data_IF_452812125553
#
_entry.id   IF_452812125553
#
_cell.length_a   1.000
_cell.length_b   1.000
_cell.length_c   1.000
_cell.angle_alpha   90.00
_cell.angle_beta   90.00
_cell.angle_gamma   90.00
#
_symmetry.space_group_name_H-M   'P 1'
#
loop_
_entity.id
_entity.type
_entity.pdbx_description
1 polymer ?
#
# COMPACT_ATOMS: atom_id res chain seq x y z
N UNK A 1 5.76 -55.56 1.07
CA UNK A 1 5.21 -54.67 0.41
C UNK A 1 4.22 -53.94 0.35
N UNK A 2 3.00 -55.10 0.96
CA UNK A 2 1.56 -54.87 1.52
C UNK A 2 1.67 -54.27 3.22
N UNK A 3 2.48 -54.36 3.73
CA UNK A 3 2.82 -54.24 4.97
C UNK A 3 3.57 -52.47 4.90
N UNK A 4 4.40 -53.01 4.03
CA UNK A 4 5.15 -51.24 3.76
C UNK A 4 4.03 -50.17 3.57
N UNK A 5 3.22 -50.42 2.60
CA UNK A 5 2.47 -49.53 2.11
C UNK A 5 1.20 -49.66 3.10
N UNK A 6 1.12 -49.84 3.88
CA UNK A 6 0.02 -49.75 4.82
C UNK A 6 0.55 -48.91 5.75
N UNK A 7 1.71 -49.07 6.60
CA UNK A 7 2.26 -48.62 7.31
C UNK A 7 2.33 -46.57 6.65
N UNK A 8 2.90 -46.61 5.54
CA UNK A 8 2.73 -45.58 4.87
C UNK A 8 1.40 -44.46 4.81
N UNK A 9 0.36 -45.57 4.56
CA UNK A 9 -0.26 -44.60 3.65
C UNK A 9 -1.34 -43.81 4.94
N UNK A 10 -1.91 -44.68 6.22
CA UNK A 10 -2.39 -43.93 7.41
C UNK A 10 -1.63 -42.92 8.20
N UNK A 11 -0.79 -42.14 7.47
CA UNK A 11 0.49 -41.32 7.82
C UNK A 11 -0.54 -39.73 7.69
N UNK A 12 -0.92 -39.17 8.59
CA UNK A 12 -1.39 -37.88 8.00
C UNK A 12 -0.56 -36.87 7.17
N UNK A 13 -1.25 -36.00 6.62
CA UNK A 13 -0.83 -35.41 5.61
C UNK A 13 0.53 -34.03 6.22
N UNK A 14 -0.30 -33.90 7.04
CA UNK A 14 0.69 -33.15 8.13
C UNK A 14 1.92 -33.20 8.91
N UNK A 15 2.36 -34.89 9.19
CA UNK A 15 3.55 -35.35 10.01
C UNK A 15 3.85 -35.91 8.52
N UNK A 16 3.56 -36.54 7.04
CA UNK A 16 4.47 -36.65 6.28
C UNK A 16 5.94 -35.82 6.04
N UNK A 17 6.74 -36.76 5.77
CA UNK A 17 8.08 -36.08 5.82
C UNK A 17 8.14 -36.45 4.56
N UNK A 18 8.84 -35.49 3.46
CA UNK A 18 8.89 -35.67 2.41
C UNK A 18 10.57 -36.58 2.02
N UNK A 19 11.17 -35.89 2.58
CA UNK A 19 12.59 -35.93 2.19
C UNK A 19 13.01 -37.49 2.93
N UNK A 20 12.36 -38.30 4.10
CA UNK A 20 12.33 -39.44 4.34
C UNK A 20 12.27 -40.04 3.10
N UNK A 21 10.79 -39.82 2.41
CA UNK A 21 10.02 -40.55 1.71
C UNK A 21 11.05 -40.90 0.16
N UNK A 22 11.71 -39.62 0.34
CA UNK A 22 12.49 -39.55 -1.21
C UNK A 22 13.86 -40.61 -0.57
N UNK A 23 14.83 -40.36 0.38
CA UNK A 23 15.65 -40.86 0.59
C UNK A 23 15.21 -42.41 0.65
N UNK A 24 14.12 -42.57 1.52
CA UNK A 24 12.89 -44.28 1.40
C UNK A 24 12.91 -45.32 0.39
N UNK A 25 12.65 -44.04 -0.96
CA UNK A 25 12.53 -44.87 -2.03
C UNK A 25 13.70 -44.94 -3.03
N UNK A 26 14.54 -44.23 -2.91
CA UNK A 26 16.30 -43.98 -3.37
C UNK A 26 16.48 -45.55 -2.87
N UNK A 27 16.47 -45.77 -1.35
CA UNK A 27 17.01 -47.32 -1.12
C UNK A 27 16.97 -47.99 -1.72
N UNK A 28 15.39 -47.48 -1.49
CA UNK A 28 14.04 -48.94 -2.07
C UNK A 28 15.36 -49.49 -3.61
N UNK A 29 15.11 -48.67 -4.31
CA UNK A 29 15.49 -48.57 -5.85
C UNK A 29 16.65 -49.31 -5.95
N UNK A 30 18.00 -48.65 -5.13
CA UNK A 30 18.91 -49.43 -4.67
C UNK A 30 19.21 -51.21 -4.22
N UNK A 31 18.53 -50.87 -3.28
CA UNK A 31 18.43 -52.65 -2.99
C UNK A 31 17.62 -53.02 -3.93
N UNK A 32 17.07 -53.14 -5.01
CA UNK A 32 16.00 -53.70 -5.87
C UNK A 32 17.59 -53.90 -6.95
N UNK A 33 17.90 -52.78 -7.27
CA UNK A 33 19.25 -53.27 -8.52
C UNK A 33 20.67 -53.86 -7.92
N UNK A 34 20.73 -54.24 -6.68
CA UNK A 34 21.74 -55.16 -6.11
C UNK A 34 21.09 -56.58 -5.85
N UNK A 35 20.06 -56.84 -6.50
CA UNK A 35 19.19 -58.37 -6.26
C UNK A 35 20.01 -59.35 -7.75
N UNK A 36 20.23 -60.05 -7.40
CA UNK A 36 20.91 -61.33 -8.53
C UNK A 36 19.97 -61.37 -10.04
N UNK A 37 20.86 -61.02 -10.81
CA UNK A 37 20.12 -61.05 -12.45
C UNK A 37 19.02 -62.19 -12.62
N UNK A 38 18.81 -62.86 -11.84
CA UNK A 38 17.66 -64.18 -12.45
C UNK A 38 17.07 -63.53 -11.60
N UNK A 39 16.51 -62.27 -10.45
CA UNK A 39 15.28 -62.60 -9.38
C UNK A 39 15.07 -60.98 -10.30
N UNK A 40 15.74 -60.25 -11.16
CA UNK A 40 16.05 -58.95 -11.93
C UNK A 40 15.10 -59.25 -12.60
N UNK A 41 15.49 -60.17 -13.52
CA UNK A 41 14.43 -60.75 -14.93
C UNK A 41 13.21 -60.96 -15.05
N UNK A 42 12.75 -61.33 -13.70
CA UNK A 42 11.69 -61.69 -13.92
C UNK A 42 10.56 -60.97 -13.67
N UNK A 43 9.25 -60.54 -14.56
CA UNK A 43 8.29 -59.83 -14.73
C UNK A 43 8.12 -59.36 -13.34
N UNK A 44 7.82 -59.60 -11.61
CA UNK A 44 7.84 -59.30 -10.68
C UNK A 44 8.67 -57.98 -10.39
N UNK A 45 10.11 -58.42 -10.90
CA UNK A 45 11.27 -57.39 -10.29
C UNK A 45 10.81 -56.10 -11.66
N UNK A 46 10.51 -56.26 -12.67
CA UNK A 46 9.97 -55.16 -13.60
C UNK A 46 8.97 -54.28 -13.32
N UNK A 47 7.49 -55.16 -12.94
CA UNK A 47 6.89 -54.70 -12.07
C UNK A 47 7.01 -53.44 -11.04
N UNK A 48 8.07 -54.50 -10.44
CA UNK A 48 7.97 -53.48 -9.02
C UNK A 48 8.85 -52.32 -9.10
N UNK A 49 10.08 -52.01 -10.13
CA UNK A 49 11.05 -51.07 -10.43
C UNK A 49 10.39 -50.17 -11.31
N UNK A 50 9.43 -50.26 -12.32
CA UNK A 50 8.25 -49.39 -12.41
C UNK A 50 7.30 -48.77 -11.65
N UNK A 51 6.72 -49.52 -10.36
CA UNK A 51 5.56 -48.33 -9.56
C UNK A 51 6.89 -47.72 -8.67
N UNK A 52 8.25 -48.45 -8.35
CA UNK A 52 9.29 -47.21 -7.39
C UNK A 52 9.75 -46.17 -8.45
N UNK A 53 9.69 -46.37 -9.41
CA UNK A 53 10.24 -45.26 -10.38
C UNK A 53 8.72 -44.01 -10.37
N UNK A 54 8.08 -44.65 -10.89
CA UNK A 54 6.43 -43.74 -10.86
C UNK A 54 6.06 -43.32 -9.86
N UNK A 55 6.62 -43.94 -8.01
CA UNK A 55 6.75 -43.26 -7.36
C UNK A 55 7.43 -42.22 -6.96
N UNK A 56 8.79 -42.36 -6.96
CA UNK A 56 9.75 -41.42 -7.41
C UNK A 56 9.73 -40.10 -7.89
N UNK A 57 9.11 -40.47 -9.09
CA UNK A 57 8.06 -38.82 -10.30
C UNK A 57 6.94 -38.02 -9.96
N UNK A 58 6.70 -38.98 -8.85
CA UNK A 58 5.47 -38.43 -7.98
C UNK A 58 5.72 -37.39 -6.52
N UNK A 59 7.24 -37.96 -5.89
CA UNK A 59 7.94 -37.03 -5.05
C UNK A 59 8.08 -35.68 -5.03
N UNK A 60 8.79 -35.00 -6.17
CA UNK A 60 8.76 -33.85 -6.27
C UNK A 60 7.33 -32.62 -6.36
N UNK A 61 6.54 -33.97 -6.75
CA UNK A 61 4.94 -33.02 -6.56
C UNK A 61 4.63 -32.69 -5.41
N UNK A 62 4.52 -33.87 -4.60
CA UNK A 62 3.94 -34.16 -3.06
C UNK A 62 5.12 -32.99 -1.90
N UNK A 63 5.92 -32.96 -2.35
CA UNK A 63 7.21 -32.13 -1.72
C UNK A 63 6.59 -30.67 -1.95
N UNK A 64 6.04 -30.34 -3.55
CA UNK A 64 5.37 -29.25 -3.83
C UNK A 64 4.14 -28.69 -3.24
N UNK A 65 3.32 -29.64 -3.26
CA UNK A 65 1.93 -29.60 -2.69
C UNK A 65 2.34 -29.54 -1.29
N UNK A 66 3.12 -29.47 -0.62
CA UNK A 66 3.04 -29.18 0.85
C UNK A 66 3.52 -27.53 0.84
N UNK A 67 3.48 -26.66 0.28
CA UNK A 67 3.71 -25.30 0.01
C UNK A 67 2.62 -24.51 0.40
N UNK A 68 3.38 -23.52 1.51
CA UNK A 68 2.35 -22.78 2.46
C UNK A 68 1.19 -21.87 1.07
N UNK A 69 1.94 -21.95 0.05
CA UNK A 69 1.09 -21.01 -0.84
C UNK A 69 -0.30 -21.86 -1.34
N UNK A 70 -0.52 -23.10 -1.37
CA UNK A 70 -1.55 -23.79 -1.67
C UNK A 70 -2.84 -23.25 -0.59
N UNK A 71 -3.94 -23.26 -0.95
CA UNK A 71 -5.11 -22.35 -0.26
C UNK A 71 -6.42 -23.82 -1.31
N UNK A 72 -7.54 -23.99 -0.30
CA UNK A 72 -8.16 -24.38 -0.35
C UNK A 72 -8.99 -24.53 -1.80
N UNK A 73 -8.94 -23.45 -2.42
CA UNK A 73 -9.17 -23.23 -3.71
C UNK A 73 -8.41 -24.33 -4.50
N UNK A 74 -7.28 -24.01 -4.49
CA UNK A 74 -6.09 -25.05 -5.36
C UNK A 74 -6.18 -26.45 -4.92
N UNK A 75 -6.28 -26.78 -4.15
CA UNK A 75 -7.09 -28.28 -3.65
C UNK A 75 -8.37 -28.54 -4.10
N UNK A 76 -9.27 -27.72 -4.52
CA UNK A 76 -10.37 -27.93 -5.02
C UNK A 76 -10.40 -28.27 -6.47
N UNK A 77 -9.60 -27.31 -6.97
CA UNK A 77 -8.98 -27.69 -8.54
C UNK A 77 -8.39 -28.60 -8.73
N UNK A 78 -7.28 -29.37 -7.77
CA UNK A 78 -7.06 -30.35 -7.82
C UNK A 78 -7.92 -31.67 -7.96
N UNK A 79 -8.49 -31.79 -6.85
CA UNK A 79 -9.89 -32.72 -6.72
C UNK A 79 -11.08 -32.96 -7.74
N UNK A 80 -11.13 -31.94 -8.60
CA UNK A 80 -12.01 -31.70 -9.65
C UNK A 80 -11.06 -32.35 -10.40
N UNK A 81 -9.87 -32.00 -10.86
CA UNK A 81 -9.37 -32.53 -12.25
C UNK A 81 -8.77 -33.87 -11.93
N UNK A 82 -8.78 -34.66 -10.82
CA UNK A 82 -8.09 -36.10 -10.49
C UNK A 82 -9.38 -36.49 -10.47
N UNK A 83 -10.63 -36.16 -10.53
CA UNK A 83 -11.87 -37.26 -10.27
C UNK A 83 -11.86 -37.49 -8.94
N UNK A 84 -11.11 -37.38 -7.97
CA UNK A 84 -11.29 -37.72 -6.50
C UNK A 84 -11.65 -36.83 -5.29
N UNK A 85 -12.76 -36.99 -4.91
CA UNK A 85 -12.83 -36.31 -3.22
C UNK A 85 -12.39 -36.66 -2.00
N UNK A 86 -11.71 -35.70 -1.04
CA UNK A 86 -11.42 -36.14 0.30
C UNK A 86 -11.15 -34.87 1.13
N UNK A 87 -12.26 -34.96 2.39
CA UNK A 87 -11.85 -34.39 3.04
C UNK A 87 -10.18 -33.74 3.62
N UNK A 88 -10.45 -32.37 3.81
CA UNK A 88 -9.18 -31.73 3.57
C UNK A 88 -8.89 -31.20 4.86
N UNK A 89 -9.53 -31.58 6.25
CA UNK A 89 -9.52 -31.59 7.40
C UNK A 89 -8.23 -32.57 7.65
N UNK A 90 -7.29 -31.68 8.60
CA UNK A 90 -5.88 -31.83 9.40
C UNK A 90 -5.72 -33.79 9.95
N UNK A 91 -7.49 -33.74 10.38
CA UNK A 91 -7.27 -35.02 10.98
C UNK A 91 -7.65 -36.39 10.15
N UNK A 92 -8.39 -35.85 8.65
CA UNK A 92 -8.94 -37.09 8.25
C UNK A 92 -7.82 -36.55 6.59
N UNK A 93 -6.32 -35.77 6.32
CA UNK A 93 -6.29 -35.63 5.49
C UNK A 93 -4.62 -37.00 5.41
N UNK A 94 -4.52 -38.00 4.72
CA UNK A 94 -3.98 -39.06 4.69
C UNK A 94 -2.58 -39.15 3.35
N UNK A 95 -1.85 -39.71 3.26
CA UNK A 95 -0.99 -39.98 2.10
C UNK A 95 -1.89 -40.88 1.25
N UNK A 96 -2.55 -41.88 1.61
CA UNK A 96 -3.66 -42.97 0.56
C UNK A 96 -4.51 -41.68 -0.32
N UNK A 97 -4.95 -40.58 0.64
CA UNK A 97 -5.99 -39.68 -0.39
C UNK A 97 -4.54 -39.05 -1.82
N UNK A 98 -3.57 -38.91 -1.30
CA UNK A 98 -2.58 -38.46 -2.27
C UNK A 98 -2.30 -39.51 -3.13
N UNK A 99 -2.24 -40.92 -2.87
CA UNK A 99 -2.24 -42.00 -3.57
C UNK A 99 -3.36 -42.31 -4.94
N UNK A 100 -4.45 -41.71 -4.31
CA UNK A 100 -5.64 -42.10 -4.87
C UNK A 100 -5.89 -41.20 -6.29
N UNK A 101 -4.92 -40.00 -6.22
CA UNK A 101 -4.80 -38.65 -6.83
C UNK A 101 -4.27 -39.62 -8.65
N UNK A 102 -3.32 -40.50 -8.06
CA UNK A 102 -2.62 -40.05 -9.23
C UNK A 102 -1.42 -39.43 -9.98
N UNK A 103 -1.51 -38.40 -9.01
CA UNK A 103 -0.16 -37.54 -9.50
C UNK A 103 0.81 -37.48 -10.78
N UNK A 104 1.21 -38.70 -10.52
CA UNK A 104 2.47 -38.89 -11.72
C UNK A 104 1.47 -38.29 -13.37
N UNK A 105 -0.07 -38.85 -13.14
CA UNK A 105 -0.64 -39.01 -14.60
C UNK A 105 -0.89 -37.63 -14.86
N UNK A 106 -1.13 -36.38 -14.10
CA UNK A 106 -1.28 -35.26 -14.10
C UNK A 106 -0.01 -34.33 -13.85
N UNK A 107 1.06 -34.62 -13.78
CA UNK A 107 2.14 -33.96 -13.29
C UNK A 107 2.21 -32.49 -14.21
N UNK A 108 1.84 -31.96 -15.10
CA UNK A 108 2.15 -30.37 -15.80
C UNK A 108 0.76 -29.96 -14.98
N UNK A 109 -0.19 -30.21 -14.66
CA UNK A 109 -1.37 -29.27 -14.53
C UNK A 109 -0.97 -29.04 -13.24
N UNK A 110 -0.10 -29.93 -12.36
CA UNK A 110 -0.58 -29.92 -10.75
C UNK A 110 0.45 -28.84 -10.78
N UNK A 111 1.88 -28.77 -11.46
CA UNK A 111 2.95 -27.72 -11.69
C UNK A 111 2.34 -26.90 -11.98
N UNK A 112 1.29 -26.40 -12.76
CA UNK A 112 0.40 -24.95 -13.36
C UNK A 112 -0.50 -24.82 -12.11
N UNK A 113 -0.88 -25.46 -11.28
CA UNK A 113 -1.72 -25.08 -10.48
C UNK A 113 -0.84 -24.58 -9.04
N UNK A 114 0.20 -25.57 -8.56
CA UNK A 114 1.56 -24.86 -7.86
C UNK A 114 1.72 -23.64 -7.95
N UNK A 115 2.46 -23.45 -9.58
CA UNK A 115 2.83 -22.11 -10.08
C UNK A 115 1.74 -20.91 -9.69
N UNK A 116 0.58 -21.49 -10.32
CA UNK A 116 -0.33 -20.66 -10.22
C UNK A 116 -0.32 -19.41 -8.49
N UNK A 117 -0.86 -20.60 -7.36
CA UNK A 117 -0.42 -20.64 -5.96
C UNK A 117 1.01 -19.30 -5.92
N UNK A 118 2.00 -19.99 -6.09
CA UNK A 118 3.21 -19.29 -5.61
C UNK A 118 2.80 -17.77 -6.35
N UNK A 119 2.30 -17.06 -7.48
CA UNK A 119 2.18 -16.50 -7.65
C UNK A 119 0.94 -15.52 -6.89
N UNK A 120 0.10 -16.21 -6.70
CA UNK A 120 -0.85 -15.43 -5.77
C UNK A 120 -0.63 -15.20 -4.75
N UNK A 121 0.17 -16.27 -3.56
CA UNK A 121 0.90 -15.27 -2.62
C UNK A 121 1.66 -14.26 -2.40
N UNK A 122 2.37 -14.15 -3.45
CA UNK A 122 3.35 -12.94 -3.91
C UNK A 122 2.31 -11.48 -3.93
N UNK A 123 1.18 -12.11 -4.57
CA UNK A 123 -0.11 -10.91 -4.79
C UNK A 123 -0.73 -10.33 -2.93
N UNK A 124 -1.11 -11.30 -2.78
CA UNK A 124 -1.84 -11.45 -1.13
C UNK A 124 -0.68 -10.99 -0.24
N UNK A 125 0.78 -11.21 -0.29
CA UNK A 125 1.79 -10.56 0.74
C UNK A 125 2.18 -9.07 0.50
N UNK A 126 1.62 -8.49 -0.92
CA UNK A 126 2.15 -6.89 -1.26
C UNK A 126 0.79 -6.90 -0.95
N UNK A 127 -0.19 -7.29 -1.33
CA UNK A 127 -1.53 -6.27 -0.50
C UNK A 127 -1.78 -5.77 0.73
N UNK A 128 -1.20 -7.32 1.41
CA UNK A 128 -0.91 -7.40 3.02
C UNK A 128 0.07 -6.37 3.54
N UNK A 129 0.97 -6.26 2.94
CA UNK A 129 2.17 -5.42 3.27
C UNK A 129 1.21 -3.61 3.02
N UNK A 130 0.88 -3.40 2.16
CA UNK A 130 0.45 -1.98 1.53
C UNK A 130 -0.76 -2.05 2.96
N UNK A 131 -1.70 -3.04 3.20
CA UNK A 131 -2.47 -2.88 4.21
C UNK A 131 -1.81 -2.59 5.68
N UNK A 132 -0.79 -2.89 5.90
CA UNK A 132 0.01 -2.84 7.33
C UNK A 132 0.66 -1.40 7.02
N UNK A 133 0.77 -1.15 6.24
CA UNK A 133 1.68 0.43 5.90
C UNK A 133 0.79 1.71 6.43
N UNK A 134 -0.05 1.18 5.40
CA UNK A 134 -1.16 2.34 5.52
C UNK A 134 -2.19 2.85 6.90
N UNK A 135 -2.42 1.42 7.73
CA UNK A 135 -2.93 1.75 8.59
C UNK A 135 -1.95 2.04 10.11
N UNK A 136 -1.26 1.88 9.71
CA UNK A 136 0.20 2.78 10.66
C UNK A 136 0.76 4.00 10.43
N UNK A 137 0.86 4.19 9.12
CA UNK A 137 1.50 5.26 8.27
C UNK A 137 0.38 6.73 8.90
N UNK A 138 1.84 7.50 9.57
CA UNK A 138 1.35 8.66 10.57
C UNK A 138 1.46 9.95 9.80
N UNK A 139 1.25 11.41 9.59
CA UNK A 139 1.19 12.09 9.42
C UNK A 139 2.25 12.81 10.59
N UNK A 140 3.49 13.95 10.35
CA UNK A 140 4.36 14.32 10.67
C UNK A 140 3.78 15.78 10.96
N UNK A 141 2.88 15.88 12.28
CA UNK A 141 2.25 16.65 12.76
C UNK A 141 3.26 17.96 13.76
N UNK A 142 3.45 19.31 13.51
CA UNK A 142 4.65 20.23 14.23
C UNK A 142 3.79 21.32 14.60
N UNK A 143 4.27 22.43 15.68
CA UNK A 143 3.43 23.20 16.01
C UNK A 143 4.46 24.66 14.85
N UNK A 144 3.03 25.48 14.73
CA UNK A 144 3.28 26.39 13.84
C UNK A 144 3.59 27.51 14.49
N UNK A 145 4.78 27.92 15.02
CA UNK A 145 5.23 29.03 15.69
C UNK A 145 5.74 30.17 15.35
N UNK A 146 5.45 31.74 15.60
CA UNK A 146 5.76 32.52 14.45
C UNK A 146 6.14 33.78 15.97
N UNK A 147 7.55 33.36 15.95
CA UNK A 147 8.09 34.00 17.32
C UNK A 147 8.27 33.23 18.34
N UNK A 148 7.56 33.59 19.62
CA UNK A 148 7.02 33.31 20.26
C UNK A 148 5.35 32.63 20.30
N UNK A 149 4.85 33.29 19.21
CA UNK A 149 3.17 32.30 19.52
C UNK A 149 3.08 30.95 18.99
N UNK A 150 1.90 30.62 19.26
CA UNK A 150 0.98 29.67 18.61
C UNK A 150 0.34 29.67 18.02
N UNK A 151 0.57 29.26 16.50
CA UNK A 151 -0.54 29.68 15.57
C UNK A 151 -1.26 28.41 15.17
N UNK A 152 -0.90 27.23 15.79
CA UNK A 152 -1.65 26.05 15.34
C UNK A 152 -0.82 24.53 14.98
N UNK A 153 -0.70 24.17 14.00
CA UNK A 153 -0.33 22.79 13.53
C UNK A 153 -0.37 22.92 12.51
N UNK A 154 1.07 22.40 11.89
CA UNK A 154 1.43 22.11 10.52
C UNK A 154 1.52 20.35 10.19
N UNK A 155 1.41 20.40 9.04
CA UNK A 155 2.12 19.10 8.22
C UNK A 155 3.64 19.41 7.77
N UNK A 156 4.27 18.25 8.31
CA UNK A 156 5.71 18.27 7.95
C UNK A 156 6.24 16.67 7.44
N UNK A 157 7.75 16.69 6.46
CA UNK A 157 7.89 15.61 6.08
C UNK A 157 6.92 14.68 5.44
N UNK A 158 6.44 15.42 4.17
CA UNK A 158 5.84 15.12 3.56
C UNK A 158 5.99 14.28 2.12
N UNK A 159 7.90 14.31 2.04
CA UNK A 159 8.20 13.72 0.69
C UNK A 159 8.50 12.11 0.87
N UNK A 160 8.83 11.57 2.13
CA UNK A 160 8.85 10.02 1.88
C UNK A 160 7.31 9.56 2.54
N UNK A 161 5.93 10.49 2.57
CA UNK A 161 4.68 9.99 2.28
C UNK A 161 4.65 9.86 0.87
N UNK A 162 4.86 10.90 0.38
CA UNK A 162 4.08 10.86 -0.85
C UNK A 162 4.82 9.87 -2.43
N UNK A 163 6.73 9.75 -1.66
CA UNK A 163 7.50 8.29 -2.33
C UNK A 163 6.85 7.23 -2.20
N UNK A 164 6.14 7.24 -0.68
CA UNK A 164 5.30 5.46 -0.32
C UNK A 164 4.21 5.39 -0.92
N UNK A 165 3.10 6.63 -1.29
CA UNK A 165 2.03 6.61 -2.14
C UNK A 165 2.35 5.68 -3.14
N UNK A 166 3.42 6.81 -4.30
CA UNK A 166 3.53 6.75 -5.55
C UNK A 166 4.05 5.24 -6.00
N UNK A 167 5.45 4.73 -4.84
CA UNK A 167 5.61 3.08 -5.19
C UNK A 167 4.43 2.03 -4.76
N UNK A 168 3.16 2.27 -3.99
CA UNK A 168 2.24 1.02 -3.54
C UNK A 168 1.66 1.33 -4.30
N UNK A 169 1.35 2.70 -4.94
CA UNK A 169 0.36 2.54 -6.55
C UNK A 169 0.79 2.26 -7.32
N UNK A 170 2.03 2.00 -7.74
CA UNK A 170 2.67 1.12 -8.93
C UNK A 170 2.77 -0.35 -8.91
N UNK A 171 2.83 -0.50 -7.38
CA UNK A 171 2.93 -2.28 -6.43
C UNK A 171 1.32 -2.41 -6.93
N UNK A 172 0.21 -1.89 -6.41
CA UNK A 172 -1.10 -2.43 -6.77
C UNK A 172 -1.22 -2.12 -8.46
N UNK A 173 -1.23 -1.41 -9.41
CA UNK A 173 -1.26 -1.31 -10.64
C UNK A 173 -0.40 -3.05 -11.37
N UNK A 174 1.15 -2.98 -11.08
CA UNK A 174 1.58 -4.42 -11.53
C UNK A 174 0.97 -5.53 -10.87
N UNK A 175 -0.02 -5.66 -9.65
CA UNK A 175 -0.82 -6.56 -9.03
C UNK A 175 -2.40 -6.93 -9.87
N UNK A 176 -2.33 -5.83 -10.37
CA UNK A 176 -3.43 -5.69 -10.93
C UNK A 176 -3.85 -6.14 -12.23
N UNK A 177 -2.30 -5.60 -12.96
CA UNK A 177 -2.19 -6.47 -14.37
C UNK A 177 -1.72 -8.13 -14.06
N UNK A 178 -1.82 -8.60 -13.01
CA UNK A 178 -1.46 -9.81 -13.22
C UNK A 178 -2.43 -10.66 -13.66
N UNK A 179 -2.37 -11.70 -14.21
CA UNK A 179 -3.61 -12.99 -14.71
C UNK A 179 -3.73 -13.34 -13.34
N UNK A 180 -3.22 -13.83 -12.42
CA UNK A 180 -3.25 -14.47 -10.81
C UNK A 180 -3.66 -13.39 -9.83
N UNK A 181 -4.13 -12.57 -10.33
CA UNK A 181 -4.91 -11.03 -9.47
C UNK A 181 -6.40 -11.98 -8.82
N UNK A 182 -6.38 -12.70 -9.79
CA UNK A 182 -8.27 -13.07 -9.72
C UNK A 182 -9.15 -13.61 -8.65
N UNK A 183 -8.66 -14.26 -7.47
CA UNK A 183 -9.18 -13.90 -6.05
C UNK A 183 -8.69 -12.74 -5.05
N UNK A 184 -7.73 -11.90 -5.55
CA UNK A 184 -7.47 -10.31 -4.28
C UNK A 184 -8.25 -9.19 -5.26
N UNK A 185 -8.63 -9.42 -6.38
CA UNK A 185 -8.81 -8.20 -7.24
C UNK A 185 -9.61 -6.96 -6.45
N UNK A 186 -10.72 -7.55 -6.05
CA UNK A 186 -11.93 -6.80 -4.98
C UNK A 186 -10.54 -5.95 -3.93
N UNK A 187 -9.64 -6.61 -3.83
CA UNK A 187 -9.36 -5.93 -2.27
C UNK A 187 -8.12 -4.98 -2.70
N UNK A 188 -7.35 -5.44 -3.96
CA UNK A 188 -6.24 -4.69 -5.16
C UNK A 188 -7.46 -3.16 -5.18
N UNK A 189 -8.70 -3.92 -5.64
CA UNK A 189 -9.25 -2.18 -6.35
C UNK A 189 -9.53 -1.64 -5.43
N UNK A 190 -9.75 -1.84 -4.05
CA UNK A 190 -10.30 -1.59 -2.82
C UNK A 190 -9.26 -0.40 -2.36
N UNK A 191 -7.99 -1.04 -2.36
CA UNK A 191 -6.64 -0.33 -2.07
C UNK A 191 -6.37 0.59 -3.46
N UNK A 192 -6.39 0.69 -4.43
CA UNK A 192 -6.17 1.19 -5.48
C UNK A 192 -7.10 3.07 -5.26
N UNK A 193 -8.33 2.72 -5.25
CA UNK A 193 -9.64 3.58 -4.45
C UNK A 193 -8.80 4.00 -3.57
N UNK A 194 -8.44 3.68 -2.21
CA UNK A 194 -7.73 4.58 -1.03
C UNK A 194 -6.97 5.20 -1.42
N UNK A 195 -5.69 4.56 -1.65
CA UNK A 195 -4.75 5.56 -1.88
C UNK A 195 -4.66 6.83 -3.16
N UNK A 196 -5.73 6.35 -3.99
CA UNK A 196 -5.80 7.57 -5.17
C UNK A 196 -6.56 8.36 -4.45
N UNK A 197 -7.72 8.14 -3.48
CA UNK A 197 -8.22 9.65 -2.43
C UNK A 197 -7.30 10.51 -1.39
N UNK A 198 -6.44 9.24 -0.93
CA UNK A 198 -5.18 9.58 -0.07
C UNK A 198 -4.76 10.48 -0.81
N UNK A 199 -4.08 10.48 -1.99
CA UNK A 199 -3.21 11.29 -3.13
C UNK A 199 -3.83 12.87 -2.54
N UNK A 200 -5.15 12.54 -3.42
CA UNK A 200 -5.92 13.81 -3.73
C UNK A 200 -6.04 14.75 -3.10
N UNK A 201 -6.15 13.86 -1.43
CA UNK A 201 -7.05 14.80 -0.20
C UNK A 201 -5.19 15.45 0.22
N UNK A 202 -4.09 14.71 -0.08
CA UNK A 202 -2.82 15.43 0.18
C UNK A 202 -2.42 16.53 -0.30
N UNK A 203 -2.94 16.16 -1.80
CA UNK A 203 -2.39 17.15 -2.85
C UNK A 203 -2.84 18.24 -2.54
N UNK A 204 -4.04 18.34 -2.39
CA UNK A 204 -5.07 20.25 -1.96
C UNK A 204 -4.76 20.35 -0.82
N UNK A 205 -4.29 19.24 0.24
CA UNK A 205 -3.79 19.81 1.67
C UNK A 205 -2.63 20.16 1.82
N UNK A 206 -1.73 20.34 0.76
CA UNK A 206 -0.20 21.12 0.65
C UNK A 206 -0.68 22.25 0.39
N UNK A 207 -1.30 22.46 -0.92
CA UNK A 207 -2.11 23.26 -1.74
C UNK A 207 -2.41 24.48 -0.52
N UNK A 208 -3.49 23.85 0.82
CA UNK A 208 -4.26 24.47 1.78
C UNK A 208 -3.38 25.10 2.63
N UNK A 209 -2.44 24.43 3.22
CA UNK A 209 -1.98 24.66 4.08
C UNK A 209 -0.89 25.70 3.49
N UNK A 210 0.19 25.92 2.83
CA UNK A 210 0.96 26.80 2.10
C UNK A 210 0.30 28.54 1.62
N UNK A 211 -1.38 28.18 0.98
CA UNK A 211 -1.65 29.59 0.83
C UNK A 211 -2.02 30.04 2.48
N UNK A 212 -2.79 29.03 3.21
CA UNK A 212 -3.36 29.45 4.71
C UNK A 212 -2.13 30.34 5.55
N UNK A 213 -0.85 29.16 4.98
CA UNK A 213 0.56 30.15 6.40
C UNK A 213 0.93 31.73 5.47
N UNK A 214 0.56 31.37 4.18
CA UNK A 214 1.28 32.72 3.88
C UNK A 214 0.11 33.68 3.61
N UNK A 215 -1.40 33.65 4.00
CA UNK A 215 -2.63 34.65 4.12
C UNK A 215 -2.24 35.19 5.84
N UNK A 216 -2.28 33.87 6.61
CA UNK A 216 -2.16 33.76 8.04
C UNK A 216 -1.06 34.88 8.90
N UNK A 217 -0.22 35.20 7.76
CA UNK A 217 1.24 35.65 8.27
C UNK A 217 0.82 37.41 7.99
N UNK A 218 0.10 37.66 7.59
CA UNK A 218 -0.67 38.70 6.20
C UNK A 218 -2.45 39.54 7.69
N UNK A 219 -3.04 38.58 7.24
CA UNK A 219 -4.19 39.03 8.22
C UNK A 219 -4.84 38.66 9.75
N UNK A 220 -3.46 37.76 10.08
CA UNK A 220 -3.41 38.34 11.83
C UNK A 220 -2.44 38.70 12.25
N UNK A 221 -1.39 39.45 11.47
CA UNK A 221 -0.02 40.23 12.45
C UNK A 221 -0.43 41.27 12.07
N UNK A 222 -1.07 41.71 10.59
CA UNK A 222 -0.50 43.08 9.70
C UNK A 222 -1.81 44.06 9.73
N UNK A 223 -1.98 45.48 9.74
CA UNK A 223 -2.76 46.68 9.63
C UNK A 223 -3.50 46.21 8.25
N UNK A 224 -3.08 45.33 7.62
CA UNK A 224 -3.95 45.37 6.48
C UNK A 224 -5.24 44.51 6.68
N UNK A 225 -5.47 44.05 7.61
CA UNK A 225 -6.39 43.16 8.03
C UNK A 225 -7.73 44.89 8.19
N UNK A 226 -7.05 46.03 8.83
CA UNK A 226 -8.13 47.10 8.31
C UNK A 226 -8.60 47.46 7.12
N UNK A 227 -7.88 47.31 5.75
CA UNK A 227 -7.68 47.92 4.91
C UNK A 227 -8.56 47.03 3.92
N UNK A 228 -8.66 45.64 4.20
CA UNK A 228 -9.73 44.13 3.49
C UNK A 228 -10.65 43.49 4.38
N UNK A 229 -11.36 44.60 5.20
CA UNK A 229 -12.08 44.02 6.50
C UNK A 229 -12.99 42.80 5.76
N UNK A 230 -13.75 42.94 4.87
CA UNK A 230 -14.31 41.89 4.23
C UNK A 230 -13.60 40.45 3.96
N UNK A 231 -12.71 40.67 3.40
CA UNK A 231 -11.81 39.70 3.01
C UNK A 231 -11.21 38.97 4.26
N UNK A 232 -10.47 39.99 5.44
CA UNK A 232 -10.23 39.75 6.82
C UNK A 232 -11.66 38.43 7.28
N UNK A 233 -12.61 38.90 7.13
CA UNK A 233 -13.78 37.93 7.87
C UNK A 233 -13.89 37.00 7.31
N UNK A 234 -13.95 36.86 5.75
CA UNK A 234 -13.70 35.62 4.95
C UNK A 234 -12.54 34.81 5.52
N UNK A 235 -11.34 35.19 5.73
CA UNK A 235 -10.32 34.36 5.94
C UNK A 235 -10.43 34.05 7.14
N UNK A 236 -11.22 34.55 8.29
CA UNK A 236 -11.48 34.05 9.73
C UNK A 236 -12.10 32.96 9.59
N UNK A 237 -12.79 32.34 8.61
CA UNK A 237 -14.12 31.60 8.82
C UNK A 237 -13.20 30.75 8.36
N UNK A 238 -12.43 30.76 7.32
CA UNK A 238 -11.03 29.36 6.56
C UNK A 238 -10.32 29.33 7.76
N UNK A 239 -9.83 30.05 8.33
CA UNK A 239 -8.44 29.79 9.44
C UNK A 239 -8.90 28.74 10.98
N UNK A 240 -9.92 29.11 10.86
CA UNK A 240 -10.29 28.64 12.33
C UNK A 240 -11.17 27.05 11.49
N UNK A 241 -11.76 26.92 10.38
CA UNK A 241 -11.61 25.70 9.70
C UNK A 241 -11.01 24.61 9.47
N UNK A 242 -9.64 25.47 9.31
CA UNK A 242 -8.68 24.59 9.06
C UNK A 242 -7.49 24.54 10.10
N UNK A 243 -7.73 24.98 11.25
CA UNK A 243 -7.19 24.95 12.29
C UNK A 243 -7.86 23.34 12.81
N UNK A 244 -9.36 23.73 12.86
CA UNK A 244 -9.89 22.51 13.72
C UNK A 244 -9.79 21.53 12.87
N UNK A 245 -9.28 21.19 11.69
CA UNK A 245 -9.10 20.07 10.65
C UNK A 245 -7.87 19.71 11.38
N UNK A 246 -6.77 20.77 11.51
CA UNK A 246 -5.39 20.70 12.22
C UNK A 246 -5.17 19.99 13.51
N UNK A 247 -5.95 20.24 14.40
CA UNK A 247 -6.45 19.88 15.35
C UNK A 247 -6.68 18.53 15.82
N UNK A 248 -7.89 18.10 14.84
CA UNK A 248 -8.10 16.96 14.77
C UNK A 248 -7.23 15.68 14.21
N UNK A 249 -6.57 16.18 13.15
CA UNK A 249 -5.39 14.89 12.25
C UNK A 249 -4.57 15.13 13.51
N UNK A 250 -3.89 16.08 14.98
CA UNK A 250 -2.78 16.12 15.98
C UNK A 250 -3.38 15.36 16.90
N UNK A 251 -4.43 14.90 16.73
CA UNK A 251 -5.10 13.67 17.94
C UNK A 251 -5.28 12.38 17.31
N UNK A 252 -5.13 12.28 15.94
CA UNK A 252 -5.47 10.91 15.32
C UNK A 252 -4.46 11.54 14.09
N UNK A 253 -3.11 11.10 14.17
CA UNK A 253 -2.31 11.81 12.59
C UNK A 253 -2.48 10.30 11.84
N UNK A 254 -3.11 9.40 11.73
CA UNK A 254 -3.27 8.05 11.02
C UNK A 254 -3.85 8.68 9.31
N UNK A 255 -2.89 8.45 8.92
CA UNK A 255 -3.17 9.02 7.21
C UNK A 255 -4.70 8.49 6.73
N UNK A 256 -4.48 7.40 6.42
CA UNK A 256 -5.91 6.74 6.37
C UNK A 256 -7.26 7.20 6.72
N UNK A 257 -6.88 7.25 8.42
CA UNK A 257 -7.98 8.27 8.95
C UNK A 257 -8.90 9.21 8.66
N UNK A 258 -7.06 10.11 8.47
CA UNK A 258 -7.20 11.97 8.40
C UNK A 258 -7.88 11.54 6.57
N UNK A 259 -7.85 11.19 5.92
CA UNK A 259 -8.02 11.48 4.12
C UNK A 259 -9.43 10.38 4.46
N UNK A 260 -9.78 9.69 4.68
CA UNK A 260 -11.25 9.01 4.74
C UNK A 260 -12.31 9.34 5.70
N UNK A 261 -11.86 10.47 6.18
CA UNK A 261 -13.08 11.09 7.22
C UNK A 261 -14.28 11.82 5.97
N UNK A 262 -15.55 11.52 6.06
CA UNK A 262 -16.84 11.85 5.14
C UNK A 262 -16.57 13.15 4.56
N UNK A 263 -16.40 13.49 3.05
CA UNK A 263 -16.33 14.87 2.74
C UNK A 263 -15.16 15.39 2.86
N UNK A 264 -13.67 15.09 3.38
CA UNK A 264 -12.63 15.47 3.60
C UNK A 264 -11.94 16.20 2.62
N UNK A 265 -12.03 15.65 1.45
CA UNK A 265 -11.96 15.79 0.07
C UNK A 265 -12.31 17.25 -0.58
N UNK A 266 -14.15 17.46 -0.47
CA UNK A 266 -14.60 18.33 -0.54
C UNK A 266 -14.82 19.90 0.29
N UNK A 267 -14.51 19.30 2.07
CA UNK A 267 -13.98 20.87 2.70
C UNK A 267 -12.63 21.29 2.40
N UNK A 268 -11.53 20.10 2.05
CA UNK A 268 -10.34 20.86 1.51
C UNK A 268 -10.48 21.65 0.30
N UNK A 269 -10.94 20.79 -0.55
CA UNK A 269 -11.12 22.13 -1.86
C UNK A 269 -11.84 23.27 -1.70
N UNK A 270 -12.94 23.33 -0.47
CA UNK A 270 -13.73 24.87 -0.35
C UNK A 270 -13.09 25.27 0.38
N UNK A 271 -11.90 24.79 1.19
CA UNK A 271 -11.04 25.56 1.75
C UNK A 271 -9.71 26.16 0.84
N UNK A 272 -9.24 25.40 -0.03
CA UNK A 272 -8.21 25.70 -1.21
C UNK A 272 -9.12 27.34 -1.75
N UNK A 273 -10.76 26.76 -2.58
CA UNK A 273 -10.90 28.00 -3.22
C UNK A 273 -10.48 29.39 -2.23
N UNK A 274 -11.77 29.26 -1.28
CA UNK A 274 -11.99 30.35 -0.36
C UNK A 274 -10.17 30.70 -0.05
N UNK A 275 -9.43 30.40 -0.09
CA UNK A 275 -7.96 30.88 0.23
C UNK A 275 -7.98 31.55 -1.34
N UNK A 276 -7.93 30.52 -2.04
CA UNK A 276 -7.75 31.33 -3.49
C UNK A 276 -8.02 32.93 -3.64
N UNK A 277 -9.50 33.23 -3.93
CA UNK A 277 -10.42 34.13 -3.40
C UNK A 277 -9.41 35.25 -2.69
N UNK A 278 -9.58 34.91 -1.06
CA UNK A 278 -8.79 35.76 -0.42
C UNK A 278 -7.02 36.53 -0.90
N UNK A 279 -6.66 35.11 -1.42
CA UNK A 279 -5.29 35.55 -2.25
C UNK A 279 -5.52 36.35 -3.77
N UNK A 280 -6.27 36.26 -4.12
CA UNK A 280 -6.64 37.00 -5.67
C UNK A 280 -6.84 38.79 -5.07
N UNK A 281 -8.03 38.69 -3.89
CA UNK A 281 -8.30 39.83 -3.10
C UNK A 281 -7.17 40.89 -3.24
N UNK A 282 -6.37 40.28 -2.18
CA UNK A 282 -4.96 41.00 -1.61
C UNK A 282 -4.10 41.01 -2.54
N UNK A 283 -4.14 40.50 -3.75
CA UNK A 283 -2.97 41.00 -5.09
C UNK A 283 -3.49 42.18 -5.92
N UNK A 284 -5.31 42.01 -5.86
CA UNK A 284 -5.87 43.41 -6.94
C UNK A 284 -5.82 44.53 -5.44
N UNK A 285 -5.95 44.54 -4.62
CA UNK A 285 -5.40 45.47 -3.59
C UNK A 285 -3.62 46.01 -3.36
N UNK A 286 -3.01 44.91 -3.68
CA UNK A 286 -1.03 45.65 -4.31
C UNK A 286 -0.92 46.26 -5.38
N UNK A 287 -1.81 45.71 -6.53
CA UNK A 287 -1.78 45.87 -8.01
C UNK A 287 -2.18 47.53 -7.81
N UNK A 288 -3.48 47.72 -7.47
CA UNK A 288 -4.30 49.15 -7.35
C UNK A 288 -3.24 50.66 -6.09
N UNK A 289 -2.27 49.97 -5.52
CA UNK A 289 -1.45 50.40 -4.83
C UNK A 289 -0.39 50.73 -5.50
N UNK A 290 0.37 49.83 -6.56
CA UNK A 290 1.33 50.28 -7.53
C UNK A 290 0.77 51.20 -8.34
N UNK A 291 -0.38 50.94 -8.97
CA UNK A 291 -0.54 51.86 -9.87
C UNK A 291 -1.12 53.35 -9.36
N UNK A 292 -1.28 53.68 -8.22
CA UNK A 292 -1.37 54.59 -7.76
C UNK A 292 0.03 55.77 -7.15
N UNK A 293 0.75 54.48 -6.86
CA UNK A 293 2.78 54.71 -6.90
C UNK A 293 3.83 54.03 -7.43
N UNK A 294 3.62 54.47 -9.13
CA UNK A 294 4.41 52.92 -9.68
C UNK A 294 6.00 52.91 -9.28
N UNK A 295 6.48 53.40 -8.00
CA UNK A 295 7.68 53.13 -7.81
C UNK A 295 7.27 51.84 -6.90
N UNK A 296 6.44 51.38 -6.47
CA UNK A 296 6.26 49.76 -6.05
C UNK A 296 6.20 48.91 -6.83
N UNK A 297 6.04 49.04 -8.10
CA UNK A 297 6.53 48.06 -9.28
C UNK A 297 8.33 47.56 -8.75
N UNK A 298 9.17 48.29 -8.18
CA UNK A 298 10.58 47.66 -8.03
C UNK A 298 10.61 46.99 -6.99
N UNK A 299 9.75 46.70 -6.28
CA UNK A 299 9.66 46.13 -4.72
C UNK A 299 8.81 44.51 -4.58
N UNK A 300 8.98 43.56 -4.27
CA UNK A 300 8.00 42.46 -4.26
C UNK A 300 7.07 42.46 -3.39
N UNK A 301 6.34 41.59 -3.26
CA UNK A 301 4.58 41.63 -2.89
C UNK A 301 4.88 41.72 -1.11
N UNK A 302 5.88 40.95 -0.68
CA UNK A 302 6.93 40.92 0.75
C UNK A 302 6.65 42.06 1.27
N UNK A 303 7.63 42.58 -0.08
CA UNK A 303 8.30 44.01 0.64
C UNK A 303 7.05 45.03 0.76
N UNK A 304 6.55 45.05 -0.13
CA UNK A 304 5.04 46.17 -0.43
C UNK A 304 4.03 45.50 0.64
N UNK A 305 4.02 44.53 1.29
CA UNK A 305 3.13 44.22 2.36
C UNK A 305 3.88 44.76 3.81
N UNK A 306 4.80 44.48 3.40
CA UNK A 306 5.40 45.62 4.95
C UNK A 306 5.66 47.00 5.49
N UNK A 307 5.83 47.44 3.76
CA UNK A 307 5.76 48.84 4.07
C UNK A 307 3.86 49.03 4.05
N UNK A 308 3.24 48.41 3.61
CA UNK A 308 1.68 48.59 3.79
C UNK A 308 0.89 48.20 5.27
N UNK A 309 1.57 47.09 5.47
CA UNK A 309 0.97 46.59 6.88
C UNK A 309 1.87 47.34 8.37
N UNK A 310 2.75 48.27 7.69
CA UNK A 310 2.95 48.92 9.55
C UNK A 310 2.34 50.27 9.09
N UNK A 311 1.60 51.09 10.27
CA UNK A 311 1.85 52.67 9.93
C UNK A 311 2.75 53.27 10.81
N UNK A 312 4.33 52.68 10.79
CA UNK A 312 5.56 53.37 11.43
C UNK A 312 6.16 53.82 9.83
N UNK A 313 6.52 55.02 10.03
CA UNK A 313 7.11 55.32 8.38
C UNK A 313 8.63 55.21 8.62
N UNK A 314 9.08 54.45 9.70
CA UNK A 314 10.57 53.67 9.76
C UNK A 314 10.74 52.38 8.86
N UNK A 315 9.81 51.65 9.21
CA UNK A 315 9.56 50.38 7.85
C UNK A 315 9.81 50.81 6.54
N UNK A 316 9.31 51.92 5.92
CA UNK A 316 9.25 52.59 4.40
C UNK A 316 10.89 52.64 4.19
N UNK A 317 11.27 53.01 5.39
CA UNK A 317 12.84 53.53 5.09
C UNK A 317 14.10 52.33 4.84
N UNK A 318 13.75 51.56 5.39
CA UNK A 318 14.53 49.93 4.93
C UNK A 318 14.48 49.35 2.98
N UNK A 319 13.10 49.97 2.65
CA UNK A 319 12.69 49.84 1.28
C UNK A 319 13.01 50.86 0.23
N UNK A 320 13.33 52.02 0.56
CA UNK A 320 13.49 53.18 0.29
C UNK A 320 14.94 53.44 -1.23
N UNK A 321 15.75 52.26 -0.56
CA UNK A 321 17.43 52.17 -1.46
C UNK A 321 16.84 51.54 -3.05
N UNK A 322 15.78 50.52 -3.06
CA UNK A 322 15.21 50.36 -4.33
C UNK A 322 14.03 51.02 -4.36
N UNK A 323 13.52 52.07 -4.19
CA UNK A 323 12.86 52.90 -4.97
C UNK A 323 13.45 53.92 -5.33
N UNK A 324 13.50 53.86 -6.90
CA UNK A 324 14.27 55.19 -7.63
C UNK A 324 13.76 56.46 -7.70
N UNK A 325 14.72 57.66 -7.77
CA UNK A 325 14.02 58.88 -7.16
C UNK A 325 13.33 59.51 -7.93
#
# INVERSE_FOLDING_TARGET
MKLSKQNWSGILWVNLNVQKLQAGTEALLHSLHRLPCDVRSMPVAFFLDAQIKQFAESLPLLADLKNEALRERHWYQLMEMTGTRFDMSPESFTLENMFSMELHKHGATITDIITAALKEIVIEKGVHAISDTWENMQFVVLRHMKGTEDRGFILSAMEDILQCLEDNAMSLQSMAASRFVGPFLSEVHRWEQSLSLIAEVIEVWMVVQRKWMYLESIFVDGDIRSQLPEEAQKFDVIHEAFKKIMMETAKNPIIKHCCHVTGQLAKMQELSFGLERCQKSLNDYLDSKRNAFPRFFFISDDELLSILGSSDPASVQEHMIKVPP
#
